data_IF_046210875372
#
_entry.id   IF_046210875372
#
_cell.length_a   1.000
_cell.length_b   1.000
_cell.length_c   1.000
_cell.angle_alpha   90.00
_cell.angle_beta   90.00
_cell.angle_gamma   90.00
#
_symmetry.space_group_name_H-M   'P 1'
#
loop_
_entity.id
_entity.type
_entity.pdbx_description
1 polymer ?
#
# COMPACT_ATOMS: atom_id res chain seq x y z
N UNK A 1 -33.32 3.79 -43.66
CA UNK A 1 -33.22 3.43 -42.00
C UNK A 1 -31.33 3.98 -41.26
N UNK A 2 -31.55 5.49 -41.20
CA UNK A 2 -31.89 5.99 -40.03
C UNK A 2 -30.49 4.99 -39.14
N UNK A 3 -29.66 5.92 -38.61
CA UNK A 3 -29.24 7.00 -38.25
C UNK A 3 -27.57 6.84 -38.25
N UNK A 4 -26.80 8.22 -39.04
CA UNK A 4 -25.58 8.56 -38.79
C UNK A 4 -25.31 9.53 -37.24
N UNK A 5 -24.26 9.77 -37.62
CA UNK A 5 -23.89 11.14 -37.14
C UNK A 5 -23.35 11.14 -35.39
N UNK A 6 -22.28 10.65 -34.81
CA UNK A 6 -22.04 11.13 -33.23
C UNK A 6 -20.26 10.72 -33.50
N UNK A 7 -19.38 10.39 -34.31
CA UNK A 7 -18.10 10.09 -34.34
C UNK A 7 -16.85 11.24 -34.97
N UNK A 8 -17.78 12.76 -35.19
CA UNK A 8 -17.22 12.95 -35.94
C UNK A 8 -17.07 14.58 -35.22
N UNK A 9 -17.43 15.10 -33.55
CA UNK A 9 -16.82 15.88 -33.30
C UNK A 9 -16.66 15.64 -32.07
N UNK A 10 -15.52 14.89 -31.67
CA UNK A 10 -14.84 14.74 -30.99
C UNK A 10 -13.47 14.39 -31.13
N UNK A 11 -13.36 14.66 -32.59
CA UNK A 11 -12.12 14.84 -33.40
C UNK A 11 -11.05 16.03 -33.49
N UNK A 12 -11.02 16.91 -32.82
CA UNK A 12 -10.82 18.42 -33.65
C UNK A 12 -10.58 19.50 -32.13
N UNK A 13 -10.89 18.59 -31.31
CA UNK A 13 -10.31 18.86 -29.81
C UNK A 13 -8.52 18.40 -28.81
N UNK A 14 -8.33 17.85 -29.47
CA UNK A 14 -7.23 16.93 -28.75
C UNK A 14 -5.90 17.22 -30.08
N UNK A 15 -5.93 18.32 -30.83
CA UNK A 15 -4.69 18.54 -31.71
C UNK A 15 -3.59 19.58 -30.54
N UNK A 16 -3.37 18.84 -29.65
CA UNK A 16 -2.27 19.15 -28.78
C UNK A 16 -0.86 18.46 -29.06
N UNK A 17 0.05 18.82 -29.57
CA UNK A 17 0.96 17.81 -29.73
C UNK A 17 1.82 17.67 -28.96
N UNK A 18 1.64 16.82 -27.94
CA UNK A 18 2.41 15.68 -27.16
C UNK A 18 2.39 14.19 -27.61
N UNK A 19 3.53 13.88 -27.78
CA UNK A 19 3.81 12.85 -27.74
C UNK A 19 3.17 11.47 -26.96
N UNK A 20 2.78 11.97 -25.95
CA UNK A 20 1.49 10.67 -25.29
C UNK A 20 0.61 10.78 -25.96
N UNK A 21 -0.14 11.59 -26.68
CA UNK A 21 -1.24 11.07 -27.39
C UNK A 21 -1.37 10.29 -28.16
N UNK A 22 -0.23 10.36 -29.29
CA UNK A 22 0.08 9.46 -30.38
C UNK A 22 0.29 7.34 -29.21
N UNK A 23 0.99 7.58 -28.39
CA UNK A 23 1.08 6.66 -27.82
C UNK A 23 -0.07 5.87 -27.11
N UNK A 24 -0.66 6.74 -26.97
CA UNK A 24 -2.31 6.45 -26.13
C UNK A 24 -2.76 5.78 -27.53
N UNK A 25 -3.21 6.27 -28.44
CA UNK A 25 -4.10 5.13 -29.58
C UNK A 25 -3.43 4.39 -29.90
N UNK A 26 -1.87 3.95 -30.35
CA UNK A 26 -1.22 2.77 -30.30
C UNK A 26 -1.42 1.45 -29.94
N UNK A 27 -1.46 1.88 -28.33
CA UNK A 27 -1.80 0.63 -27.80
C UNK A 27 -3.23 -0.17 -27.45
N UNK A 28 -4.09 1.02 -27.70
CA UNK A 28 -5.37 0.53 -27.79
C UNK A 28 -5.42 -0.59 -29.02
N UNK A 29 -5.08 -0.26 -30.22
CA UNK A 29 -5.01 -1.22 -31.38
C UNK A 29 -4.13 -2.32 -31.35
N UNK A 30 -3.03 -2.66 -30.79
CA UNK A 30 -2.54 -4.02 -30.55
C UNK A 30 -2.05 -5.08 -30.23
N UNK A 31 -2.95 -5.32 -28.78
CA UNK A 31 -2.75 -5.91 -27.79
C UNK A 31 -1.93 -6.76 -27.22
N UNK A 32 -0.34 -6.13 -27.94
CA UNK A 32 0.85 -6.62 -27.62
C UNK A 32 1.69 -5.80 -26.64
N UNK A 33 2.22 -6.32 -25.56
CA UNK A 33 2.78 -5.12 -24.31
C UNK A 33 4.10 -4.78 -24.84
N UNK A 34 4.27 -3.31 -25.47
CA UNK A 34 5.27 -2.92 -25.97
C UNK A 34 6.59 -3.48 -24.87
N UNK A 35 7.33 -3.86 -25.85
CA UNK A 35 8.59 -4.63 -25.37
C UNK A 35 9.63 -3.32 -25.03
N UNK A 36 10.23 -2.95 -24.12
CA UNK A 36 10.79 -1.82 -24.12
C UNK A 36 10.71 -0.57 -22.62
N UNK A 37 9.97 -0.95 -21.71
CA UNK A 37 9.82 -0.13 -20.63
C UNK A 37 10.60 -0.63 -19.53
N UNK A 38 10.52 -2.54 -19.07
CA UNK A 38 11.18 -3.38 -18.13
C UNK A 38 12.15 -3.65 -18.45
N UNK A 39 13.40 -3.04 -18.90
CA UNK A 39 14.27 -3.66 -18.90
C UNK A 39 15.20 -2.73 -17.97
N UNK A 40 14.74 -2.17 -17.05
CA UNK A 40 15.06 -1.74 -15.53
C UNK A 40 15.52 -2.90 -14.85
N UNK A 41 17.04 -3.35 -14.90
CA UNK A 41 17.54 -3.92 -13.84
C UNK A 41 17.23 -3.52 -12.32
N UNK A 42 17.37 -4.52 -11.27
CA UNK A 42 16.40 -4.10 -10.15
C UNK A 42 16.60 -3.14 -9.53
N UNK A 43 15.77 -1.94 -9.82
CA UNK A 43 16.06 -0.19 -9.41
C UNK A 43 15.53 -1.03 -7.58
N UNK A 44 16.60 -1.10 -6.94
CA UNK A 44 16.43 -1.17 -5.42
C UNK A 44 15.36 -0.33 -4.80
N UNK A 45 14.08 -0.89 -4.21
CA UNK A 45 13.35 0.28 -3.47
C UNK A 45 14.23 1.41 -2.75
N UNK A 46 13.77 2.40 -2.88
CA UNK A 46 14.84 3.64 -1.78
C UNK A 46 14.32 3.34 -0.74
N UNK A 47 15.65 2.22 -0.08
CA UNK A 47 15.30 1.90 0.89
C UNK A 47 14.94 2.83 2.37
N UNK A 48 14.19 3.53 2.23
CA UNK A 48 14.64 4.78 3.01
C UNK A 48 12.55 5.14 3.72
N UNK A 49 12.09 3.59 4.10
CA UNK A 49 10.82 4.39 4.64
C UNK A 49 10.76 5.36 5.61
N UNK A 50 9.53 5.91 6.50
CA UNK A 50 9.56 7.01 7.04
C UNK A 50 10.09 6.63 8.36
N UNK A 51 11.12 7.43 8.69
CA UNK A 51 11.55 7.32 10.09
C UNK A 51 11.02 8.01 11.06
N UNK A 52 9.83 8.74 11.07
CA UNK A 52 9.24 9.41 12.36
C UNK A 52 8.41 7.87 12.97
N UNK A 53 8.40 8.09 14.36
CA UNK A 53 7.66 7.20 15.16
C UNK A 53 6.05 7.20 15.05
N UNK A 54 5.32 6.15 14.73
CA UNK A 54 4.01 6.24 15.04
C UNK A 54 3.22 6.72 15.90
N UNK A 55 3.75 6.30 16.90
CA UNK A 55 3.18 6.91 18.40
C UNK A 55 3.54 8.23 18.74
N UNK A 56 1.83 9.06 19.06
CA UNK A 56 1.93 10.75 18.87
C UNK A 56 2.56 11.28 20.13
N UNK A 57 3.18 12.05 20.33
CA UNK A 57 3.66 12.95 21.70
C UNK A 57 3.46 13.79 22.10
N UNK A 58 2.73 14.35 23.29
CA UNK A 58 3.16 13.18 24.41
C UNK A 58 2.37 12.10 24.40
N UNK A 59 2.78 10.37 24.82
CA UNK A 59 2.12 9.17 24.65
C UNK A 59 0.83 9.85 25.21
N UNK A 60 -0.56 9.21 24.44
CA UNK A 60 -1.49 9.23 24.88
C UNK A 60 -2.46 8.03 24.58
N UNK A 61 -3.03 7.75 26.12
CA UNK A 61 -4.03 6.52 25.31
C UNK A 61 -5.35 6.52 25.28
N UNK A 62 -5.74 5.56 24.17
CA UNK A 62 -7.12 5.62 23.27
C UNK A 62 -8.37 5.57 24.51
N UNK A 63 -9.55 6.21 24.64
CA UNK A 63 -10.85 5.20 24.81
C UNK A 63 -11.62 4.82 23.96
N UNK A 64 -11.71 4.65 23.19
CA UNK A 64 -11.84 3.68 21.87
C UNK A 64 -11.26 3.71 20.54
N UNK A 65 -11.78 2.66 19.75
CA UNK A 65 -11.74 2.98 18.48
C UNK A 65 -11.70 4.57 18.21
N UNK A 66 -11.13 5.04 16.83
CA UNK A 66 -11.35 6.07 15.90
C UNK A 66 -10.52 6.28 15.11
N UNK A 67 -10.80 6.78 13.64
CA UNK A 67 -9.87 7.15 13.24
C UNK A 67 -10.05 9.12 12.96
N UNK A 68 -9.21 9.69 13.03
CA UNK A 68 -9.37 11.57 12.45
C UNK A 68 -8.50 11.55 11.12
N UNK A 69 -8.74 11.48 9.94
CA UNK A 69 -8.41 12.46 9.09
C UNK A 69 -7.74 13.32 8.94
N UNK A 70 -6.94 13.65 8.50
CA UNK A 70 -6.14 15.00 8.26
C UNK A 70 -7.04 16.02 7.55
N UNK A 71 -6.30 17.34 7.73
CA UNK A 71 -7.12 18.30 6.75
C UNK A 71 -7.39 18.42 5.19
N UNK A 72 -5.55 17.95 5.10
CA UNK A 72 -5.88 17.48 3.29
C UNK A 72 -5.96 16.24 3.02
N UNK A 73 -6.48 15.41 4.25
CA UNK A 73 -6.82 13.68 3.61
C UNK A 73 -8.31 14.21 3.33
N UNK A 74 -9.01 14.76 4.43
CA UNK A 74 -10.75 15.32 3.69
C UNK A 74 -10.94 16.07 2.48
N UNK A 75 -10.02 17.03 2.39
CA UNK A 75 -9.93 17.75 0.93
C UNK A 75 -9.59 16.60 -0.17
N UNK A 76 -8.89 15.43 0.20
CA UNK A 76 -9.04 14.54 -1.03
C UNK A 76 -9.88 13.56 -0.82
N UNK A 77 -10.70 13.00 -0.20
CA UNK A 77 -12.13 12.29 -0.24
C UNK A 77 -13.01 13.11 -0.44
N UNK A 78 -13.35 14.28 -0.43
CA UNK A 78 -14.13 14.83 -0.74
C UNK A 78 -14.19 14.89 -2.13
N UNK A 79 -12.87 15.10 -2.99
CA UNK A 79 -12.82 15.60 -4.17
C UNK A 79 -12.09 14.72 -4.90
N UNK A 80 -11.71 13.21 -4.93
CA UNK A 80 -10.81 12.34 -5.36
C UNK A 80 -10.67 12.14 -6.84
N UNK A 81 -12.09 12.15 -8.03
CA UNK A 81 -12.13 12.45 -9.20
C UNK A 81 -11.54 13.46 -9.39
N UNK A 82 -12.41 14.70 -8.97
CA UNK A 82 -11.15 15.80 -9.63
C UNK A 82 -9.86 16.51 -9.30
N UNK A 83 -9.41 16.08 -8.18
CA UNK A 83 -8.34 16.31 -7.54
C UNK A 83 -7.15 15.22 -8.42
N UNK A 84 -7.43 13.86 -8.79
CA UNK A 84 -6.88 13.23 -9.94
C UNK A 84 -6.90 13.11 -11.05
N UNK A 85 -8.00 13.90 -11.39
CA UNK A 85 -8.14 13.90 -13.14
C UNK A 85 -7.19 13.87 -13.88
N UNK A 86 -5.90 14.73 -13.42
CA UNK A 86 -4.77 15.34 -13.89
C UNK A 86 -3.53 15.76 -13.14
N UNK A 87 -2.21 16.04 -13.98
CA UNK A 87 -1.33 15.71 -13.39
C UNK A 87 -1.05 17.45 -12.67
N UNK A 88 -1.65 18.47 -13.68
CA UNK A 88 -1.50 19.73 -13.39
C UNK A 88 -2.35 20.29 -11.68
N UNK A 89 -3.60 19.89 -12.08
CA UNK A 89 -4.63 19.64 -10.93
C UNK A 89 -3.90 18.70 -9.56
N UNK A 90 -3.67 17.40 -9.81
CA UNK A 90 -2.94 16.80 -8.56
C UNK A 90 -1.74 17.60 -7.89
N UNK A 91 -0.79 17.75 -9.02
CA UNK A 91 0.51 18.46 -8.03
C UNK A 91 0.41 19.45 -7.34
N UNK A 92 -0.91 20.27 -8.36
CA UNK A 92 -1.04 21.43 -7.89
C UNK A 92 -1.64 21.57 -6.13
N UNK A 93 -2.43 20.39 -5.78
CA UNK A 93 -2.87 20.04 -4.98
C UNK A 93 -1.84 19.85 -4.03
N UNK A 94 -1.25 18.93 -4.15
CA UNK A 94 -0.02 18.61 -3.28
C UNK A 94 0.90 19.28 -2.98
N UNK A 95 0.97 20.47 -3.55
CA UNK A 95 2.01 21.70 -3.57
C UNK A 95 1.97 21.87 -2.07
N UNK A 96 3.22 21.69 -1.63
CA UNK A 96 3.78 22.76 0.08
C UNK A 96 4.05 21.61 1.04
N UNK A 97 2.26 20.66 0.52
CA UNK A 97 2.32 19.49 1.62
C UNK A 97 3.53 18.52 1.50
N UNK A 98 3.63 18.31 0.09
CA UNK A 98 4.81 16.93 -0.11
C UNK A 98 5.97 16.94 0.66
N UNK A 99 6.23 18.15 0.56
CA UNK A 99 8.25 18.93 1.27
C UNK A 99 7.88 18.29 3.03
N UNK A 100 6.89 19.33 3.07
CA UNK A 100 6.53 19.11 5.07
C UNK A 100 6.23 18.19 5.18
N UNK A 101 5.90 17.37 4.92
CA UNK A 101 5.12 15.50 5.01
C UNK A 101 6.38 15.03 4.93
N UNK A 102 6.80 15.04 4.14
CA UNK A 102 8.12 13.70 3.40
C UNK A 102 9.90 14.66 4.63
N UNK A 103 9.73 15.45 4.85
CA UNK A 103 10.74 16.20 5.80
C UNK A 103 10.30 16.12 7.62
N UNK A 104 8.90 15.79 7.55
CA UNK A 104 8.39 15.22 8.80
C UNK A 104 8.77 13.91 8.91
N UNK A 105 8.06 13.65 8.10
CA UNK A 105 8.15 11.68 8.00
C UNK A 105 9.86 10.81 8.30
N UNK A 106 10.98 11.70 7.34
CA UNK A 106 12.38 11.29 7.42
C UNK A 106 12.97 11.99 8.73
N UNK A 107 12.08 12.75 9.68
CA UNK A 107 12.73 13.13 11.04
C UNK A 107 12.66 12.05 12.48
N UNK A 108 13.58 11.41 13.00
CA UNK A 108 13.21 10.41 13.90
C UNK A 108 12.52 11.14 15.27
N UNK A 109 11.19 11.95 14.99
CA UNK A 109 10.51 12.79 15.84
C UNK A 109 9.64 12.60 16.04
N UNK A 110 8.32 12.13 17.04
CA UNK A 110 7.49 11.83 17.33
C UNK A 110 6.27 12.83 16.55
N UNK A 111 5.46 12.74 15.36
CA UNK A 111 4.43 13.72 15.44
C UNK A 111 3.48 14.48 16.64
N UNK A 112 3.20 15.78 16.62
CA UNK A 112 2.77 16.19 17.78
C UNK A 112 0.80 15.76 17.16
N UNK A 113 -0.04 15.86 18.61
CA UNK A 113 -1.29 15.89 18.10
C UNK A 113 -1.89 16.44 17.12
N UNK A 114 -0.85 17.95 17.26
CA UNK A 114 -1.49 19.14 16.20
C UNK A 114 -1.15 19.26 14.72
N UNK A 115 -0.52 18.02 14.07
CA UNK A 115 -0.03 18.01 12.52
C UNK A 115 -0.98 17.87 12.11
N UNK A 116 -1.18 18.81 11.14
CA UNK A 116 -2.34 19.19 9.97
C UNK A 116 -2.39 18.07 8.38
N UNK A 117 -0.97 17.56 8.76
CA UNK A 117 -0.83 16.71 7.67
C UNK A 117 -1.46 15.35 7.68
N UNK A 118 -0.49 14.47 8.96
CA UNK A 118 -0.85 13.06 9.53
C UNK A 118 -2.06 13.05 9.98
N UNK A 119 -3.13 12.44 9.53
CA UNK A 119 -4.15 11.54 9.90
C UNK A 119 -3.49 11.01 11.45
N UNK A 120 -4.65 11.05 12.18
CA UNK A 120 -4.84 9.79 13.40
C UNK A 120 -5.37 9.41 13.83
N UNK A 121 -5.02 7.80 14.46
CA UNK A 121 -5.66 6.68 14.43
C UNK A 121 -5.48 6.50 15.92
N UNK A 122 -6.81 5.46 16.86
CA UNK A 122 -6.98 4.56 17.62
C UNK A 122 -7.22 3.56 17.35
N UNK A 123 -6.57 1.94 17.37
CA UNK A 123 -6.55 1.11 17.05
C UNK A 123 -7.78 0.25 17.91
N UNK A 124 -7.58 0.85 19.22
CA UNK A 124 -8.79 0.36 20.62
C UNK A 124 -8.10 0.75 21.67
N UNK A 125 -9.74 0.61 22.63
CA UNK A 125 -9.32 1.20 24.02
C UNK A 125 -8.36 0.67 24.40
N UNK A 126 -7.55 1.53 25.12
CA UNK A 126 -5.89 1.50 26.26
C UNK A 126 -5.05 1.38 25.00
N UNK A 127 -5.22 1.57 23.31
CA UNK A 127 -3.84 1.56 22.75
C UNK A 127 -3.29 2.85 22.89
N UNK A 128 -1.97 2.56 22.13
CA UNK A 128 -1.16 4.09 22.04
C UNK A 128 -2.17 4.51 20.89
N UNK A 129 -2.24 5.86 21.46
CA UNK A 129 -2.55 7.11 19.97
C UNK A 129 -1.64 7.18 18.83
N UNK A 130 -1.90 6.95 17.70
CA UNK A 130 -0.67 6.38 16.50
C UNK A 130 -1.31 8.03 15.35
N UNK A 131 0.00 8.38 14.65
CA UNK A 131 -0.51 9.02 13.53
C UNK A 131 -0.46 7.63 12.68
N UNK A 132 -0.54 8.06 11.34
CA UNK A 132 -0.42 7.41 9.86
C UNK A 132 -0.13 8.79 8.99
N UNK A 133 0.35 8.23 7.61
CA UNK A 133 0.38 9.20 6.35
C UNK A 133 -0.93 9.38 6.24
N UNK A 134 -1.09 10.68 5.56
CA UNK A 134 -2.72 10.88 4.93
C UNK A 134 -2.85 10.66 3.63
N UNK A 135 -4.01 9.74 3.25
CA UNK A 135 -4.56 9.12 2.39
C UNK A 135 -4.88 10.88 1.09
N UNK A 136 -4.39 11.02 0.47
CA UNK A 136 -3.97 11.99 -0.22
C UNK A 136 -3.03 11.09 -1.79
N UNK A 137 -3.42 12.53 -3.28
CA UNK A 137 -3.15 11.86 -4.23
C UNK A 137 -3.41 10.76 -4.58
N UNK A 138 -2.43 10.07 -5.17
CA UNK A 138 -2.50 8.62 -6.22
C UNK A 138 -2.68 8.01 -4.73
N UNK A 139 -2.66 7.70 -3.92
CA UNK A 139 -2.19 6.73 -2.62
C UNK A 139 -1.05 6.49 -2.81
N UNK A 140 0.32 7.23 -3.24
CA UNK A 140 1.18 6.87 -3.16
C UNK A 140 2.19 7.56 -3.01
N UNK A 141 3.69 7.65 -2.87
CA UNK A 141 4.63 8.68 -2.89
C UNK A 141 3.93 10.32 -3.57
N UNK A 142 4.13 10.94 -2.63
CA UNK A 142 3.57 12.53 -3.03
C UNK A 142 4.20 13.32 -4.04
N UNK A 143 5.35 13.03 -4.67
CA UNK A 143 6.66 13.43 -5.96
C UNK A 143 6.15 12.21 -6.60
N UNK A 144 5.24 11.33 -6.98
CA UNK A 144 5.32 10.38 -7.97
C UNK A 144 4.19 11.13 -8.77
N UNK A 145 5.07 11.70 -10.07
CA UNK A 145 3.72 12.57 -11.01
C UNK A 145 4.34 13.82 -10.62
N UNK A 146 4.66 14.34 -9.86
CA UNK A 146 4.77 15.83 -9.36
C UNK A 146 5.98 16.29 -9.38
N UNK A 147 7.43 15.77 -9.77
CA UNK A 147 8.62 15.59 -9.83
C UNK A 147 8.85 15.43 -11.37
N UNK A 148 10.17 15.91 -11.78
CA UNK A 148 10.03 16.10 -13.46
C UNK A 148 11.04 14.71 -13.55
N UNK A 149 11.47 13.54 -12.53
CA UNK A 149 12.39 11.97 -12.80
C UNK A 149 10.84 11.42 -12.08
N UNK A 150 9.72 10.95 -12.61
CA UNK A 150 8.88 10.32 -11.51
C UNK A 150 8.68 8.94 -11.68
N UNK A 151 10.16 8.49 -12.22
CA UNK A 151 10.68 6.95 -12.41
C UNK A 151 11.27 6.44 -10.78
N UNK A 152 11.54 8.02 -10.04
CA UNK A 152 12.67 7.26 -9.03
C UNK A 152 11.84 7.06 -8.21
N UNK A 153 10.32 7.72 -7.96
CA UNK A 153 9.29 7.59 -6.96
C UNK A 153 8.29 6.88 -7.33
N UNK A 154 8.88 5.57 -8.41
CA UNK A 154 7.42 4.61 -9.19
C UNK A 154 7.17 3.40 -7.84
N UNK A 155 8.78 3.13 -7.02
CA UNK A 155 8.65 2.47 -6.27
C UNK A 155 8.77 2.91 -4.80
N UNK A 156 9.11 4.28 -4.55
CA UNK A 156 8.79 4.78 -3.30
C UNK A 156 8.18 4.56 -1.99
N UNK A 157 8.57 4.18 -1.04
CA UNK A 157 7.89 4.19 0.35
C UNK A 157 8.34 4.97 1.32
N UNK A 158 9.04 6.26 1.04
CA UNK A 158 9.40 6.94 2.23
C UNK A 158 8.67 7.97 2.92
N UNK A 159 7.17 7.98 2.27
CA UNK A 159 5.52 8.58 2.72
C UNK A 159 5.35 7.37 3.74
N UNK A 160 5.71 6.54 3.71
CA UNK A 160 4.81 5.22 4.75
C UNK A 160 4.98 6.03 6.34
N UNK A 161 4.10 5.86 7.40
CA UNK A 161 4.47 5.68 8.44
C UNK A 161 4.20 4.30 8.73
N UNK A 162 5.20 3.52 9.26
CA UNK A 162 5.31 2.01 9.92
C UNK A 162 4.88 2.44 11.32
N UNK A 163 3.89 1.32 11.73
CA UNK A 163 4.26 0.42 13.58
C UNK A 163 5.27 0.73 13.66
N UNK A 164 5.29 0.57 14.91
CA UNK A 164 6.88 0.59 15.83
C UNK A 164 6.34 0.07 17.09
N UNK A 165 7.61 -0.34 17.82
CA UNK A 165 7.55 -0.81 19.38
C UNK A 165 6.80 0.37 20.57
N UNK A 166 7.07 1.45 19.92
CA UNK A 166 6.00 2.42 21.03
C UNK A 166 4.70 2.91 20.46
N UNK A 167 4.04 2.37 19.33
CA UNK A 167 2.79 2.41 19.00
C UNK A 167 2.24 0.71 19.55
N UNK A 168 3.26 -0.23 19.07
CA UNK A 168 2.57 -1.50 20.20
C UNK A 168 3.55 -1.72 20.94
N UNK A 169 3.31 -1.39 22.07
CA UNK A 169 4.29 -1.74 23.16
C UNK A 169 4.40 -3.42 23.40
N UNK A 170 2.85 -3.83 23.38
CA UNK A 170 3.03 -5.47 23.91
C UNK A 170 3.69 -6.55 22.94
N UNK A 171 4.65 -6.19 21.46
CA UNK A 171 5.37 -6.94 20.89
C UNK A 171 6.82 -6.79 21.40
N UNK A 172 7.23 -6.32 22.53
CA UNK A 172 8.31 -6.17 23.40
C UNK A 172 7.49 -7.13 24.86
N UNK A 173 6.98 -7.60 25.06
CA UNK A 173 6.34 -8.97 25.88
C UNK A 173 6.89 -10.16 25.26
N UNK A 174 7.06 -11.34 25.80
CA UNK A 174 7.51 -12.52 25.46
C UNK A 174 6.43 -13.28 25.25
N UNK A 175 5.01 -13.30 25.60
CA UNK A 175 3.90 -13.55 25.13
C UNK A 175 3.18 -13.23 24.29
N UNK A 176 3.60 -12.32 22.96
CA UNK A 176 3.15 -11.49 22.46
C UNK A 176 3.55 -12.38 20.91
N UNK A 177 3.25 -12.72 20.25
CA UNK A 177 3.88 -12.90 18.40
C UNK A 177 3.95 -11.63 17.17
N UNK A 178 4.98 -11.93 16.89
CA UNK A 178 4.90 -10.87 15.31
C UNK A 178 5.12 -11.69 14.42
N UNK A 179 3.76 -11.59 13.74
CA UNK A 179 3.67 -12.49 12.37
C UNK A 179 3.05 -11.63 11.26
N UNK A 180 3.68 -11.87 10.36
CA UNK A 180 3.57 -11.24 8.86
C UNK A 180 3.19 -12.12 7.66
N UNK A 181 1.97 -11.91 7.05
CA UNK A 181 1.73 -12.33 6.24
C UNK A 181 2.07 -11.81 4.32
N UNK A 182 2.14 -12.11 3.63
CA UNK A 182 2.56 -11.76 2.11
C UNK A 182 1.85 -12.47 1.50
N UNK A 183 0.42 -11.86 0.99
CA UNK A 183 0.15 -12.53 -0.76
C UNK A 183 0.81 -11.95 -2.06
N UNK A 184 1.42 -13.18 -2.62
CA UNK A 184 2.09 -12.15 -3.77
C UNK A 184 3.59 -12.22 -3.62
N UNK A 185 4.20 -12.83 -2.50
CA UNK A 185 5.54 -12.78 -2.44
C UNK A 185 6.98 -13.40 -3.09
N UNK A 186 6.89 -12.87 -4.26
CA UNK A 186 7.82 -13.68 -5.70
C UNK A 186 8.95 -14.08 -5.45
N UNK A 187 9.42 -12.87 -4.65
CA UNK A 187 11.17 -13.33 -4.13
C UNK A 187 11.52 -12.34 -2.69
N UNK A 188 12.12 -13.34 -1.99
CA UNK A 188 12.29 -12.29 -0.53
C UNK A 188 12.97 -11.07 -0.37
N UNK A 189 13.97 -10.98 -1.76
CA UNK A 189 14.60 -9.56 -1.52
C UNK A 189 13.65 -8.41 -2.05
N UNK A 190 12.34 -8.49 -2.40
CA UNK A 190 11.53 -7.64 -3.31
C UNK A 190 10.91 -7.17 -1.71
N UNK A 191 9.59 -6.98 -1.70
CA UNK A 191 8.65 -6.27 -0.72
C UNK A 191 9.30 -6.71 0.72
N UNK A 192 9.06 -8.21 0.53
CA UNK A 192 9.21 -8.94 1.69
C UNK A 192 10.58 -8.46 3.16
N UNK A 193 11.76 -8.67 1.60
CA UNK A 193 12.69 -8.07 2.76
C UNK A 193 12.65 -6.69 3.37
N UNK A 194 12.52 -5.75 2.74
CA UNK A 194 11.79 -4.54 2.84
C UNK A 194 11.12 -4.33 4.61
N UNK A 195 9.94 -5.16 4.94
CA UNK A 195 8.94 -5.14 5.74
C UNK A 195 9.73 -6.24 6.78
N UNK A 196 10.24 -6.87 6.62
CA UNK A 196 11.19 -7.21 7.74
C UNK A 196 12.56 -6.53 8.70
N UNK A 197 12.90 -5.99 7.75
CA UNK A 197 14.05 -5.61 8.27
C UNK A 197 13.28 -3.64 8.80
N UNK A 198 12.66 -3.41 7.69
CA UNK A 198 11.89 -1.52 8.60
C UNK A 198 11.15 -1.91 10.02
N UNK A 199 10.25 -3.27 10.13
CA UNK A 199 10.22 -3.69 11.33
C UNK A 199 11.16 -4.02 12.40
N UNK A 200 11.81 -4.52 11.99
CA UNK A 200 13.57 -4.52 13.02
C UNK A 200 14.23 -3.44 13.49
N UNK A 201 14.13 -2.48 12.72
CA UNK A 201 14.54 -1.10 12.85
C UNK A 201 13.67 -0.51 14.06
N UNK A 202 12.40 -0.69 13.45
CA UNK A 202 11.57 -0.22 14.35
C UNK A 202 11.42 -0.84 15.77
N UNK A 203 12.05 -1.65 16.70
CA UNK A 203 11.80 -2.77 17.33
C UNK A 203 11.05 -3.75 17.44
N UNK A 204 10.48 -4.29 16.68
CA UNK A 204 9.56 -5.04 16.01
C UNK A 204 10.09 -6.84 14.65
N UNK A 205 10.41 -7.25 15.77
CA UNK A 205 11.42 -8.75 14.95
C UNK A 205 9.82 -9.77 14.69
N UNK A 206 9.93 -10.38 13.36
CA UNK A 206 8.86 -10.92 13.19
C UNK A 206 9.47 -12.88 13.83
N UNK A 207 8.29 -13.59 14.22
CA UNK A 207 8.75 -14.46 15.03
C UNK A 207 8.25 -15.53 13.92
N UNK A 208 7.35 -15.00 12.86
CA UNK A 208 6.95 -15.76 11.77
C UNK A 208 6.27 -15.37 10.65
N UNK A 209 6.64 -16.10 9.66
CA UNK A 209 6.15 -15.60 8.03
C UNK A 209 5.70 -15.97 7.74
N UNK A 210 4.23 -15.85 6.45
CA UNK A 210 3.65 -17.38 5.75
C UNK A 210 3.19 -15.93 4.46
N UNK A 211 4.09 -16.67 3.27
CA UNK A 211 4.15 -16.33 1.79
C UNK A 211 3.41 -17.36 1.05
N UNK A 212 2.46 -16.60 0.35
CA UNK A 212 1.75 -17.20 -0.46
C UNK A 212 2.12 -16.71 -1.90
N UNK A 213 2.60 -17.36 -3.56
CA UNK A 213 2.45 -17.29 -4.64
C UNK A 213 2.24 -18.35 -5.34
N UNK A 214 1.63 -17.83 -6.65
CA UNK A 214 0.89 -18.88 -7.15
C UNK A 214 1.29 -19.45 -8.56
N UNK A 215 2.78 -18.59 -9.02
CA UNK A 215 4.03 -19.29 -9.64
C UNK A 215 5.07 -20.58 -9.34
N UNK A 216 5.01 -21.69 -9.34
CA UNK A 216 5.51 -21.87 -8.65
C UNK A 216 7.08 -21.48 -9.03
N UNK A 217 7.88 -21.45 -8.11
CA UNK A 217 9.56 -21.22 -8.70
C UNK A 217 9.83 -22.21 -7.53
N UNK A 218 11.43 -22.25 -7.74
CA UNK A 218 12.63 -23.09 -6.66
C UNK A 218 13.07 -22.21 -5.98
N UNK A 219 13.61 -22.55 -4.63
CA UNK A 219 14.27 -22.25 -3.63
C UNK A 219 15.85 -21.31 -4.28
N UNK A 220 16.32 -21.50 -4.93
CA UNK A 220 17.35 -20.73 -5.87
C UNK A 220 16.71 -19.34 -6.08
N UNK A 221 15.42 -19.42 -6.76
CA UNK A 221 15.38 -18.53 -7.56
C UNK A 221 14.46 -17.99 -6.23
N UNK A 222 14.02 -17.95 -5.20
CA UNK A 222 13.17 -17.41 -3.95
C UNK A 222 14.10 -16.22 -3.32
N UNK A 223 15.27 -16.93 -3.07
CA UNK A 223 16.38 -16.65 -2.36
C UNK A 223 17.49 -15.59 -2.91
N UNK A 224 17.21 -16.21 -4.56
CA UNK A 224 18.47 -15.38 -5.27
C UNK A 224 18.86 -13.89 -4.76
N UNK A 225 20.11 -13.42 -4.38
CA UNK A 225 20.45 -12.02 -4.35
C UNK A 225 20.42 -11.80 -3.02
N UNK A 226 19.53 -12.71 -2.14
CA UNK A 226 19.83 -12.75 -0.34
C UNK A 226 20.98 -13.18 -0.13
N UNK A 227 21.52 -12.20 0.55
CA UNK A 227 22.47 -12.56 1.39
C UNK A 227 22.62 -13.57 2.27
N UNK A 228 23.78 -14.67 2.85
CA UNK A 228 23.70 -16.01 3.82
C UNK A 228 23.25 -15.70 5.15
N UNK A 229 23.48 -14.83 5.67
CA UNK A 229 23.21 -14.39 7.40
C UNK A 229 22.05 -13.92 7.36
N UNK A 230 21.13 -13.15 6.45
CA UNK A 230 19.42 -12.51 6.28
C UNK A 230 18.98 -13.84 5.71
N UNK A 231 19.28 -14.51 5.12
CA UNK A 231 18.70 -16.09 4.67
C UNK A 231 18.69 -17.11 5.64
N UNK A 232 19.52 -17.33 6.49
CA UNK A 232 19.27 -18.25 7.53
C UNK A 232 18.96 -17.94 8.97
N UNK A 233 18.88 -16.00 8.69
CA UNK A 233 18.04 -15.86 9.70
C UNK A 233 16.62 -15.77 9.24
N UNK A 234 16.08 -15.55 8.15
CA UNK A 234 14.61 -15.57 7.90
C UNK A 234 13.82 -17.13 7.38
N UNK A 235 15.03 -17.25 6.98
CA UNK A 235 14.26 -18.96 6.39
C UNK A 235 13.51 -19.87 7.01
N UNK A 236 14.38 -19.97 8.37
CA UNK A 236 13.45 -20.88 9.22
C UNK A 236 12.21 -20.09 9.88
N UNK A 237 12.13 -19.07 9.55
CA UNK A 237 10.93 -18.24 10.42
C UNK A 237 9.62 -18.35 9.35
N UNK A 238 10.03 -18.29 7.74
CA UNK A 238 9.14 -18.30 6.57
C UNK A 238 8.41 -19.85 6.17
N UNK A 239 7.12 -19.83 6.14
CA UNK A 239 6.48 -21.01 5.42
C UNK A 239 6.21 -19.95 4.04
N UNK A 240 6.67 -20.92 2.82
CA UNK A 240 6.43 -20.72 1.83
C UNK A 240 5.60 -21.42 1.23
N UNK A 241 3.80 -20.98 0.67
CA UNK A 241 3.05 -21.79 0.18
C UNK A 241 3.53 -21.35 -1.61
N UNK A 242 4.31 -22.21 -1.98
CA UNK A 242 5.16 -22.09 -3.28
C UNK A 242 3.75 -22.71 -4.22
N UNK A 243 3.71 -22.28 -5.65
CA UNK A 243 2.32 -23.19 -6.12
C UNK A 243 1.25 -23.10 -5.79
N UNK A 244 0.94 -22.41 -4.55
CA UNK A 244 -0.48 -22.07 -3.70
C UNK A 244 -0.89 -20.70 -4.39
N UNK A 245 -2.05 -20.57 -5.01
CA UNK A 245 -2.75 -19.05 -4.85
C UNK A 245 -3.69 -19.34 -3.49
N UNK A 246 -3.85 -17.69 -3.16
CA UNK A 246 -4.30 -17.69 -2.00
C UNK A 246 -6.04 -17.94 -2.43
N UNK A 247 -6.91 -18.09 -1.45
CA UNK A 247 -8.02 -18.67 -1.34
C UNK A 247 -9.09 -17.47 -0.79
N UNK A 248 -10.18 -17.52 -1.84
CA UNK A 248 -11.58 -16.56 -1.30
C UNK A 248 -12.66 -17.20 -0.73
N UNK A 249 -12.37 -18.73 -0.19
CA UNK A 249 -12.94 -18.99 0.64
C UNK A 249 -13.23 -19.14 1.94
N UNK A 250 -13.86 -18.80 2.73
CA UNK A 250 -13.57 -18.73 4.34
C UNK A 250 -13.38 -19.91 4.97
N UNK A 251 -12.65 -20.69 6.04
CA UNK A 251 -12.14 -21.58 6.36
C UNK A 251 -11.16 -22.31 5.59
N UNK A 252 -10.98 -21.63 4.33
CA UNK A 252 -9.50 -22.32 3.49
C UNK A 252 -8.44 -22.02 4.48
N UNK A 253 -7.15 -22.88 4.80
CA UNK A 253 -6.54 -22.55 5.09
C UNK A 253 -5.37 -22.00 3.97
N UNK A 254 -5.50 -21.67 2.96
CA UNK A 254 -4.56 -20.62 2.35
C UNK A 254 -5.54 -19.49 2.18
N UNK A 255 -7.05 -19.30 2.72
CA UNK A 255 -7.55 -17.54 3.00
C UNK A 255 -6.50 -16.87 3.94
N UNK A 256 -5.56 -16.04 3.42
CA UNK A 256 -4.85 -15.17 4.17
C UNK A 256 -5.69 -14.72 5.73
N UNK A 257 -6.91 -13.95 5.59
CA UNK A 257 -8.01 -13.61 5.98
C UNK A 257 -7.83 -14.57 7.22
N UNK A 258 -8.64 -16.07 6.93
CA UNK A 258 -9.42 -16.57 7.83
C UNK A 258 -7.82 -16.80 8.76
N UNK A 259 -6.65 -17.08 8.00
CA UNK A 259 -5.84 -17.45 8.99
C UNK A 259 -5.29 -16.56 9.81
N UNK A 260 -5.52 -15.39 9.14
CA UNK A 260 -4.92 -14.09 10.57
C UNK A 260 -6.01 -14.33 11.44
N UNK A 261 -7.12 -14.23 11.63
CA UNK A 261 -8.36 -14.55 12.27
C UNK A 261 -8.13 -15.84 12.92
N UNK A 262 -7.59 -16.76 12.77
CA UNK A 262 -7.07 -18.24 13.75
C UNK A 262 -6.11 -17.82 14.10
N UNK A 263 -4.81 -17.38 13.41
CA UNK A 263 -3.09 -16.91 14.42
C UNK A 263 -3.36 -15.57 15.08
N UNK A 264 -3.51 -14.66 14.96
CA UNK A 264 -3.53 -13.10 15.89
C UNK A 264 -4.52 -13.15 16.58
N UNK A 265 -3.98 -12.58 17.42
CA UNK A 265 -4.72 -12.56 18.98
C UNK A 265 -4.85 -10.94 19.88
N UNK A 266 -5.32 -10.74 20.63
CA UNK A 266 -5.31 -9.16 21.02
C UNK A 266 -3.98 -9.49 22.12
N UNK A 267 -3.39 -7.97 21.27
CA UNK A 267 -2.00 -7.95 21.84
C UNK A 267 -0.62 -8.64 21.54
N UNK A 268 -1.05 -9.53 19.90
CA UNK A 268 0.11 -9.55 18.96
C UNK A 268 -0.27 -8.73 17.92
N UNK A 269 1.27 -8.82 17.40
CA UNK A 269 1.32 -7.65 15.98
C UNK A 269 1.63 -8.62 14.92
N UNK A 270 0.40 -8.22 13.94
CA UNK A 270 0.19 -8.93 12.95
C UNK A 270 -0.13 -7.81 11.43
N UNK A 271 0.82 -8.39 10.39
CA UNK A 271 1.16 -7.70 9.65
C UNK A 271 0.42 -8.09 8.59
N UNK A 272 0.01 -7.41 7.31
CA UNK A 272 -0.46 -8.11 6.28
C UNK A 272 -0.36 -7.38 4.70
N UNK A 273 0.47 -8.02 4.36
CA UNK A 273 0.45 -7.29 2.35
C UNK A 273 -0.35 -8.18 1.76
N UNK A 274 -1.18 -7.55 1.03
CA UNK A 274 -2.00 -8.13 -0.35
C UNK A 274 -1.97 -7.07 -1.84
N UNK A 275 -0.99 -8.01 -2.45
CA UNK A 275 -0.42 -7.35 -4.07
C UNK A 275 -0.46 -9.00 -4.50
N UNK A 276 -1.02 -9.57 -5.33
CA UNK A 276 -1.27 -10.39 -5.79
C UNK A 276 -1.65 -10.17 -7.81
N UNK A 277 -1.92 -9.21 -7.88
CA UNK A 277 -2.53 -8.55 -9.64
C UNK A 277 -3.80 -8.99 -9.60
N UNK A 278 -4.65 -9.75 -8.70
CA UNK A 278 -5.50 -10.51 -8.90
C UNK A 278 -7.23 -9.88 -8.45
N UNK A 279 -7.56 -8.54 -8.86
CA UNK A 279 -8.11 -7.44 -8.44
C UNK A 279 -9.98 -7.74 -7.55
N UNK A 280 -10.58 -8.92 -8.61
CA UNK A 280 -11.27 -10.01 -8.24
C UNK A 280 -10.96 -10.39 -6.85
N UNK A 281 -10.09 -11.26 -6.58
CA UNK A 281 -9.59 -12.24 -5.72
C UNK A 281 -9.11 -11.36 -4.03
N UNK A 282 -8.64 -9.88 -4.52
CA UNK A 282 -8.00 -9.27 -3.47
C UNK A 282 -9.33 -8.24 -2.85
N UNK A 283 -10.28 -7.94 -4.21
CA UNK A 283 -10.91 -7.25 -3.29
C UNK A 283 -12.08 -8.35 -2.95
N UNK A 284 -12.65 -9.11 -2.90
CA UNK A 284 -13.04 -10.03 -2.19
C UNK A 284 -12.18 -10.39 -0.56
N UNK A 285 -10.98 -10.65 -0.71
CA UNK A 285 -10.09 -10.66 0.90
C UNK A 285 -10.29 -9.40 1.66
N UNK A 286 -10.34 -8.09 0.86
CA UNK A 286 -10.57 -7.00 1.72
C UNK A 286 -12.00 -7.03 2.22
N UNK A 287 -12.71 -7.63 1.36
CA UNK A 287 -14.55 -7.45 1.58
C UNK A 287 -14.75 -8.39 3.21
N UNK A 288 -13.61 -9.34 3.27
CA UNK A 288 -13.52 -10.07 4.22
C UNK A 288 -12.62 -9.23 5.71
N UNK A 289 -11.88 -8.81 5.13
CA UNK A 289 -11.27 -7.30 6.07
C UNK A 289 -12.09 -6.51 6.56
N UNK A 290 -12.91 -5.62 5.90
CA UNK A 290 -13.80 -5.09 6.29
C UNK A 290 -14.62 -5.66 7.36
N UNK A 291 -15.42 -6.62 6.94
CA UNK A 291 -16.76 -7.57 7.96
C UNK A 291 -15.62 -8.21 9.12
N UNK A 292 -14.51 -8.70 8.79
CA UNK A 292 -13.80 -8.79 10.58
C UNK A 292 -12.47 -8.98 10.07
N UNK A 293 -11.61 -8.10 10.07
CA UNK A 293 -10.21 -8.26 10.07
C UNK A 293 -9.50 -8.92 11.28
N UNK A 294 -10.34 -9.12 12.74
CA UNK A 294 -9.85 -9.96 13.65
C UNK A 294 -9.27 -9.12 14.97
N UNK A 295 -7.40 -9.91 14.58
CA UNK A 295 -6.61 -9.02 15.17
C UNK A 295 -5.50 -8.01 14.34
N UNK A 296 -5.33 -8.41 12.95
CA UNK A 296 -5.19 -7.48 12.33
C UNK A 296 -4.64 -6.17 12.70
N UNK A 297 -3.23 -5.96 12.81
CA UNK A 297 -2.71 -4.36 12.75
C UNK A 297 -2.37 -3.32 12.20
N UNK A 298 -1.74 -4.12 10.92
CA UNK A 298 -1.67 -3.52 9.69
C UNK A 298 -1.47 -4.17 8.42
N UNK A 299 -1.96 -2.90 7.74
CA UNK A 299 -2.08 -3.83 6.51
C UNK A 299 -1.70 -3.12 5.07
N UNK A 300 -1.72 -3.67 3.97
CA UNK A 300 -1.02 -3.16 3.07
C UNK A 300 -1.67 -3.35 1.62
N UNK A 301 -2.21 -2.70 0.70
CA UNK A 301 -3.11 -3.46 -0.25
C UNK A 301 -2.78 -2.17 -1.33
N UNK A 302 -2.30 -2.64 -2.77
CA UNK A 302 -2.32 -2.35 -4.15
C UNK A 302 -4.12 -1.94 -4.92
N UNK A 303 -4.73 -0.96 -4.50
CA UNK A 303 -5.81 -1.11 -4.83
C UNK A 303 -5.56 -0.35 -6.56
N UNK A 304 -6.16 -1.84 -7.31
CA UNK A 304 -5.67 -1.01 -9.08
C UNK A 304 -7.09 -0.75 -9.41
N UNK A 305 -7.46 0.74 -9.55
CA UNK A 305 -8.63 1.41 -10.13
C UNK A 305 -8.12 2.03 -11.32
N UNK A 306 -9.42 2.33 -11.99
CA UNK A 306 -9.77 3.02 -12.97
C UNK A 306 -9.21 4.69 -12.88
N UNK A 307 -8.56 4.72 -13.55
CA UNK A 307 -7.44 6.31 -13.25
C UNK A 307 -6.17 6.65 -14.58
N UNK A 308 -6.76 7.49 -15.18
CA UNK A 308 -6.04 8.37 -16.87
C UNK A 308 -4.37 8.42 -16.23
N UNK A 309 -4.10 8.65 -15.03
CA UNK A 309 -2.98 9.03 -14.72
C UNK A 309 -1.99 7.56 -14.14
N UNK A 310 -2.65 6.89 -13.81
CA UNK A 310 -1.75 5.40 -13.20
C UNK A 310 -2.12 4.37 -14.41
N UNK A 311 -2.65 4.74 -15.37
CA UNK A 311 -3.29 3.04 -16.88
C UNK A 311 -1.86 2.98 -17.16
N UNK A 312 -1.27 3.53 -17.34
CA UNK A 312 0.16 3.15 -18.00
C UNK A 312 1.29 2.50 -16.90
N UNK A 313 0.83 2.64 -15.95
CA UNK A 313 1.62 1.65 -14.66
C UNK A 313 1.09 0.49 -14.55
N UNK A 314 -0.54 0.74 -14.09
CA UNK A 314 -0.79 -0.48 -13.37
C UNK A 314 -1.32 -1.52 -15.18
N UNK A 315 -0.90 -0.72 -15.88
CA UNK A 315 -1.33 -1.83 -17.32
C UNK A 315 -3.10 -2.28 -17.46
N UNK A 316 -3.06 -3.77 -17.36
CA UNK A 316 -4.19 -4.51 -17.70
C UNK A 316 -4.65 -4.89 -15.80
N UNK A 317 -3.85 -4.67 -15.44
CA UNK A 317 -4.70 -5.00 -13.71
C UNK A 317 -6.06 -4.32 -13.06
N UNK A 318 -6.25 -3.33 -14.05
CA UNK A 318 -7.10 -2.67 -13.30
C UNK A 318 -8.76 -2.68 -13.27
N UNK A 319 -9.27 -2.32 -12.14
CA UNK A 319 -10.68 -2.76 -11.57
C UNK A 319 -11.55 -1.13 -12.31
N UNK A 320 -11.93 -1.89 -13.50
CA UNK A 320 -12.93 -0.74 -14.04
C UNK A 320 -13.87 0.10 -13.71
N UNK A 321 -14.72 -0.83 -12.54
CA UNK A 321 -15.74 -0.59 -11.73
C UNK A 321 -15.74 0.54 -11.12
N UNK A 322 -14.05 0.81 -10.52
CA UNK A 322 -13.78 1.50 -9.32
C UNK A 322 -12.96 2.40 -9.58
N UNK A 323 -12.89 3.67 -8.99
CA UNK A 323 -12.08 4.68 -9.05
C UNK A 323 -11.24 5.27 -7.47
N UNK A 324 -10.34 6.48 -7.66
CA UNK A 324 -9.60 6.55 -6.88
C UNK A 324 -10.86 7.11 -5.72
N UNK A 325 -12.07 7.27 -5.29
CA UNK A 325 -12.71 7.58 -4.98
C UNK A 325 -13.41 6.40 -3.75
N UNK A 326 -13.12 5.15 -4.75
CA UNK A 326 -13.80 3.84 -3.87
C UNK A 326 -12.25 3.92 -3.16
N UNK A 327 -11.06 3.77 -3.91
CA UNK A 327 -9.51 3.47 -2.94
C UNK A 327 -9.87 4.72 -1.12
N UNK A 328 -10.64 5.86 -1.68
CA UNK A 328 -10.53 6.95 -0.46
C UNK A 328 -11.61 6.02 0.44
N UNK A 329 -12.69 5.72 0.16
CA UNK A 329 -13.82 4.83 1.00
C UNK A 329 -13.20 3.77 1.52
N UNK A 330 -12.83 2.73 0.76
CA UNK A 330 -12.77 1.70 0.94
C UNK A 330 -10.98 1.55 2.47
N UNK A 331 -10.20 2.53 1.88
CA UNK A 331 -9.06 2.57 3.37
C UNK A 331 -9.49 3.64 4.23
N UNK A 332 -10.42 4.26 4.08
CA UNK A 332 -10.90 5.07 5.57
C UNK A 332 -11.77 3.67 6.54
N UNK A 333 -12.50 3.23 5.91
CA UNK A 333 -13.71 2.69 6.33
C UNK A 333 -12.72 1.37 7.49
N UNK A 334 -11.55 0.71 7.09
CA UNK A 334 -10.60 0.03 7.33
C UNK A 334 -10.22 0.69 8.72
N UNK A 335 -9.47 1.96 8.31
CA UNK A 335 -8.80 2.73 9.54
C UNK A 335 -9.91 3.31 10.45
N UNK A 336 -10.94 3.67 10.26
CA UNK A 336 -12.28 3.95 11.18
C UNK A 336 -12.38 2.54 11.84
N UNK A 337 -11.96 1.63 11.37
CA UNK A 337 -11.93 0.15 11.95
C UNK A 337 -11.15 0.19 13.12
N UNK A 338 -9.59 1.00 13.15
CA UNK A 338 -8.82 1.17 14.04
C UNK A 338 -7.35 -0.16 13.54
N UNK A 339 -8.14 -0.47 11.98
CA UNK A 339 -7.04 -1.12 11.54
C UNK A 339 -5.93 0.07 10.36
N UNK A 340 -4.66 -0.25 10.74
CA UNK A 340 -3.74 0.63 9.84
C UNK A 340 -3.41 0.24 8.89
N UNK A 341 -4.39 0.57 7.87
CA UNK A 341 -4.49 0.14 6.31
C UNK A 341 -3.54 1.03 5.81
N UNK A 342 -2.66 0.74 4.51
CA UNK A 342 -1.41 1.57 4.21
C UNK A 342 -2.08 1.30 2.54
N UNK A 343 -2.18 2.30 1.62
CA UNK A 343 -2.33 1.82 0.55
C UNK A 343 -0.44 1.42 -0.34
N UNK A 344 -0.15 0.78 -0.91
CA UNK A 344 0.81 0.05 -1.67
C UNK A 344 0.83 0.43 -2.88
N UNK A 345 2.59 0.40 -3.38
CA UNK A 345 2.88 0.70 -4.40
C UNK A 345 3.07 -0.54 -5.75
#
# INVERSE_FOLDING_TARGET
MIWPVFAATALAALADDSCDAQIFLQSFATQERPAGIYDAGPVAMTNFAGQMPSAVSPKTSCSQTSYLPSAIEKKFKLNAVQLTKDRHVLCGALKGTTEEWLAMNLKKTPATSKSDIFSQICPGPMATKQVIEPLVGLLRDPRFLCLKKPELFTFSVDWLVLADNKSFPSTTSSNSRRIFFDAGGSRFVDALNFFVTKYEERGIEMDQIYVWEMEKKNASQYWAGTPEDVRAKWEPRLTWYNGIPVSINEGDMHNPVHRIRELCRMGDFCAFKLDIDTPKVEGALVQQLLEDHGHLTEFFFEHHVQSHLMHLYWLRDINFDQNFEHSYDLFSALREKGLRAHSWI
#
